data_IF_940007714657
#
_entry.id   IF_940007714657
#
_cell.length_a   1.000
_cell.length_b   1.000
_cell.length_c   1.000
_cell.angle_alpha   90.00
_cell.angle_beta   90.00
_cell.angle_gamma   90.00
#
_symmetry.space_group_name_H-M   'P 1'
#
loop_
_entity.id
_entity.type
_entity.pdbx_description
1 polymer ?
#
# COMPACT_ATOMS: atom_id res chain seq x y z
N UNK A 1 -20.75 -40.53 -19.94
CA UNK A 1 -19.37 -40.85 -19.57
C UNK A 1 -18.46 -39.50 -19.32
N UNK A 2 -18.12 -38.60 -18.26
CA UNK A 2 -16.98 -38.61 -17.17
C UNK A 2 -16.23 -38.52 -18.78
N UNK A 3 -15.19 -37.39 -18.01
CA UNK A 3 -14.45 -36.92 -17.09
C UNK A 3 -13.28 -35.98 -17.24
N UNK A 4 -13.02 -34.47 -17.83
CA UNK A 4 -12.17 -34.31 -17.09
C UNK A 4 -10.70 -34.14 -17.24
N UNK A 5 -9.98 -33.22 -16.98
CA UNK A 5 -8.61 -32.72 -17.18
C UNK A 5 -8.09 -31.04 -17.15
N UNK A 6 -8.77 -29.95 -16.40
CA UNK A 6 -8.28 -29.32 -15.28
C UNK A 6 -6.39 -29.37 -15.79
N UNK A 7 -6.69 -27.96 -15.74
CA UNK A 7 -4.91 -27.12 -16.11
C UNK A 7 -5.25 -26.38 -14.61
N UNK A 8 -5.02 -26.20 -13.17
CA UNK A 8 -5.22 -24.92 -12.52
C UNK A 8 -3.85 -24.29 -12.63
N UNK A 9 -3.84 -22.73 -12.93
CA UNK A 9 -2.74 -21.65 -12.53
C UNK A 9 -3.31 -20.43 -12.97
N UNK A 10 -4.41 -20.08 -12.21
CA UNK A 10 -5.21 -18.66 -12.16
C UNK A 10 -5.48 -18.64 -10.92
N UNK A 11 -4.39 -18.61 -9.82
CA UNK A 11 -5.03 -17.99 -8.51
C UNK A 11 -4.52 -16.79 -8.31
N UNK A 12 -5.49 -15.59 -9.25
CA UNK A 12 -5.65 -14.05 -8.89
C UNK A 12 -5.75 -14.54 -8.01
N UNK A 13 -4.93 -14.03 -6.55
CA UNK A 13 -4.95 -13.96 -4.78
C UNK A 13 -6.52 -12.63 -5.28
N UNK A 14 -7.47 -12.55 -4.52
CA UNK A 14 -8.78 -12.01 -4.65
C UNK A 14 -8.05 -10.92 -3.29
N UNK A 15 -8.01 -9.54 -4.16
CA UNK A 15 -7.72 -8.30 -3.68
C UNK A 15 -8.74 -8.16 -2.70
N UNK A 16 -9.50 -8.40 -1.52
CA UNK A 16 -10.37 -8.15 -0.58
C UNK A 16 -11.05 -6.93 -0.32
N UNK A 17 -11.62 -6.32 -1.13
CA UNK A 17 -13.27 -5.26 -1.09
C UNK A 17 -12.64 -3.95 -1.11
N UNK A 18 -11.52 -3.26 -1.39
CA UNK A 18 -11.42 -2.02 -0.88
C UNK A 18 -11.28 -1.13 -1.50
N UNK A 19 -10.34 -1.27 -3.23
CA UNK A 19 -10.77 -0.46 -4.17
C UNK A 19 -10.89 -1.47 -5.41
N UNK A 20 -11.94 -1.76 -5.86
CA UNK A 20 -11.90 -2.11 -7.52
C UNK A 20 -11.29 -1.41 -8.04
N UNK A 21 -10.43 -2.23 -8.82
CA UNK A 21 -9.39 -1.73 -10.07
C UNK A 21 -10.50 -0.31 -11.36
N UNK A 22 -11.86 -0.65 -11.26
CA UNK A 22 -12.83 -0.12 -12.08
C UNK A 22 -13.32 1.26 -11.28
N UNK A 23 -12.97 1.28 -9.91
CA UNK A 23 -13.13 2.69 -9.10
C UNK A 23 -12.47 3.81 -9.25
N UNK A 24 -11.02 3.83 -9.44
CA UNK A 24 -9.63 4.46 -9.63
C UNK A 24 -10.11 5.19 -11.01
N UNK A 25 -10.65 4.49 -11.89
CA UNK A 25 -10.73 4.42 -13.50
C UNK A 25 -11.57 5.66 -14.07
N UNK A 26 -12.55 5.76 -12.70
CA UNK A 26 -14.07 6.67 -12.65
C UNK A 26 -12.88 8.38 -12.23
N UNK A 27 -11.92 8.27 -11.44
CA UNK A 27 -10.97 9.69 -11.31
C UNK A 27 -11.24 10.99 -12.34
N UNK A 28 -11.08 9.82 -13.67
CA UNK A 28 -10.31 11.19 -14.96
C UNK A 28 -9.64 11.98 -14.41
N UNK A 29 -8.21 11.42 -13.65
CA UNK A 29 -7.31 12.41 -13.29
C UNK A 29 -6.22 11.40 -12.81
N UNK A 30 -5.36 10.58 -13.98
CA UNK A 30 -4.31 10.28 -13.78
C UNK A 30 -3.57 10.12 -12.64
N UNK A 31 -3.06 11.53 -12.29
CA UNK A 31 -1.97 11.98 -11.11
C UNK A 31 -2.98 11.03 -9.73
N UNK A 32 -4.24 11.39 -9.67
CA UNK A 32 -4.71 10.63 -8.77
C UNK A 32 -4.84 9.15 -8.28
N UNK A 33 -5.22 8.80 -9.90
CA UNK A 33 -5.27 7.15 -9.82
C UNK A 33 -3.91 7.05 -9.57
N UNK A 34 -2.68 7.09 -10.10
CA UNK A 34 -1.40 6.88 -9.32
C UNK A 34 -1.12 7.31 -8.24
N UNK A 35 -1.14 8.18 -7.58
CA UNK A 35 -1.16 8.13 -6.29
C UNK A 35 -1.88 7.34 -5.34
N UNK A 36 -3.10 6.99 -5.97
CA UNK A 36 -4.15 5.69 -5.13
C UNK A 36 -3.25 4.50 -4.79
N UNK A 37 -3.04 4.16 -6.40
CA UNK A 37 -2.33 2.98 -6.61
C UNK A 37 -0.62 3.02 -5.96
N UNK A 38 -0.24 4.10 -5.93
CA UNK A 38 0.95 3.75 -4.72
C UNK A 38 0.70 3.52 -3.32
N UNK A 39 -0.09 4.47 -3.01
CA UNK A 39 -0.66 4.42 -1.24
C UNK A 39 -0.93 2.72 -1.63
N UNK A 40 -2.15 2.43 -2.46
CA UNK A 40 -2.37 0.69 -2.18
C UNK A 40 -1.12 -0.48 -1.96
N UNK A 41 -0.19 -0.65 -3.05
CA UNK A 41 0.67 -1.18 -3.55
C UNK A 41 2.03 -0.82 -2.37
N UNK A 42 1.93 0.29 -1.90
CA UNK A 42 2.96 0.68 -1.11
C UNK A 42 3.04 0.76 0.36
N UNK A 43 2.22 0.99 0.81
CA UNK A 43 1.46 1.30 2.03
C UNK A 43 2.03 2.98 2.12
N UNK A 44 2.62 4.23 1.33
CA UNK A 44 2.89 5.20 1.41
C UNK A 44 1.70 6.14 1.88
N UNK A 45 2.48 6.95 2.76
CA UNK A 45 1.52 8.46 3.37
C UNK A 45 0.65 9.11 2.45
N UNK A 46 -0.90 9.72 2.34
CA UNK A 46 -1.10 10.30 1.03
C UNK A 46 -0.35 11.61 0.77
N UNK A 47 0.68 12.23 1.85
CA UNK A 47 1.23 13.11 1.46
C UNK A 47 2.87 12.63 0.47
N UNK A 48 3.27 11.43 0.83
CA UNK A 48 3.80 10.53 0.37
C UNK A 48 3.81 10.15 -0.67
N UNK A 49 2.66 9.70 -1.02
CA UNK A 49 2.43 9.83 -2.47
C UNK A 49 2.24 10.67 -3.42
N UNK A 50 1.69 11.61 -3.25
CA UNK A 50 1.71 12.80 -3.74
C UNK A 50 2.70 13.44 -4.22
N UNK A 51 3.39 13.58 -3.31
CA UNK A 51 5.27 14.16 -3.32
C UNK A 51 5.76 13.75 -3.93
N UNK A 52 6.50 11.94 -3.94
CA UNK A 52 7.42 11.10 -4.81
C UNK A 52 7.35 11.40 -5.90
N UNK A 53 8.78 11.18 -6.10
CA UNK A 53 9.84 11.71 -7.90
C UNK A 53 9.94 10.32 -7.72
N UNK A 54 9.38 9.27 -8.51
CA UNK A 54 9.70 8.15 -8.52
C UNK A 54 11.26 7.86 -9.08
N UNK A 55 11.55 8.90 -10.27
CA UNK A 55 13.27 8.99 -10.51
C UNK A 55 14.21 8.72 -9.70
N UNK A 56 13.68 9.85 -8.27
CA UNK A 56 15.15 9.53 -7.32
C UNK A 56 14.75 9.08 -6.25
N UNK A 57 13.58 8.41 -6.27
CA UNK A 57 12.83 7.39 -4.93
C UNK A 57 13.01 6.33 -5.22
N UNK A 58 13.05 5.34 -6.41
CA UNK A 58 13.15 4.14 -6.92
C UNK A 58 14.84 3.51 -6.93
N UNK A 59 15.43 2.91 -6.24
CA UNK A 59 16.51 2.45 -6.13
C UNK A 59 16.89 0.73 -6.34
N UNK A 60 15.92 0.35 -7.64
CA UNK A 60 15.84 -0.86 -7.69
C UNK A 60 14.67 -2.02 -6.75
N UNK A 61 15.39 -2.39 -5.62
CA UNK A 61 14.83 -2.94 -4.77
C UNK A 61 13.58 -2.64 -3.99
N UNK A 62 13.71 -1.12 -3.90
CA UNK A 62 12.79 -0.32 -2.83
C UNK A 62 12.83 0.89 -3.30
N UNK A 63 12.21 1.92 -2.80
CA UNK A 63 11.60 2.88 -2.70
C UNK A 63 12.05 3.79 -1.70
N UNK A 64 12.74 4.75 -1.72
CA UNK A 64 13.36 5.75 -0.89
C UNK A 64 12.71 7.21 -0.50
N UNK A 65 11.65 6.97 0.78
CA UNK A 65 10.68 8.06 0.93
C UNK A 65 11.93 9.08 1.51
N UNK A 66 12.04 10.39 1.00
CA UNK A 66 12.78 11.13 2.07
C UNK A 66 12.29 12.34 2.75
N UNK A 67 10.95 12.92 1.98
CA UNK A 67 10.21 13.76 2.23
C UNK A 67 9.15 13.29 3.23
N UNK A 68 9.26 12.86 4.43
CA UNK A 68 8.63 12.09 5.51
C UNK A 68 7.92 13.12 6.42
N UNK A 69 6.99 12.83 7.19
CA UNK A 69 6.35 13.62 8.65
C UNK A 69 7.57 13.49 9.43
N UNK A 70 8.43 14.55 9.99
CA UNK A 70 9.35 14.26 11.22
C UNK A 70 10.66 13.90 10.06
N UNK A 71 11.03 13.73 8.93
CA UNK A 71 11.93 14.02 8.41
C UNK A 71 13.01 12.75 8.81
N UNK A 72 12.56 11.76 8.82
CA UNK A 72 12.93 10.28 9.16
C UNK A 72 12.83 9.63 7.65
N UNK A 73 13.80 9.29 6.62
CA UNK A 73 14.26 8.68 5.67
C UNK A 73 13.76 6.90 5.97
N UNK A 74 13.02 6.76 5.19
CA UNK A 74 12.89 5.11 4.99
C UNK A 74 12.49 4.46 3.56
N UNK A 75 13.09 2.93 3.72
CA UNK A 75 12.63 2.01 2.68
C UNK A 75 11.28 2.01 2.93
N UNK A 76 10.89 1.16 1.31
CA UNK A 76 9.90 0.28 0.98
C UNK A 76 10.33 -0.52 0.10
N UNK A 77 10.31 -1.80 0.52
CA UNK A 77 10.62 -2.90 -0.27
C UNK A 77 9.71 -3.05 -1.80
N UNK A 78 10.35 -3.17 -2.66
CA UNK A 78 9.86 -3.46 -4.25
C UNK A 78 9.77 -5.04 -4.13
N UNK A 79 8.69 -6.08 -4.13
CA UNK A 79 8.44 -7.08 -3.77
C UNK A 79 7.99 -7.75 -4.47
N UNK A 80 7.04 -7.75 -5.44
CA UNK A 80 6.47 -7.86 -6.65
C UNK A 80 6.34 -7.52 -7.79
N UNK A 81 6.19 -8.08 -9.22
CA UNK A 81 6.69 -7.62 -10.38
C UNK A 81 5.63 -6.39 -10.73
N UNK A 82 4.39 -6.58 -9.60
CA UNK A 82 3.19 -5.92 -10.24
C UNK A 82 3.17 -4.80 -9.71
N UNK A 83 4.22 -4.37 -8.71
CA UNK A 83 5.06 -3.43 -7.96
C UNK A 83 5.97 -2.60 -8.68
N UNK A 84 6.86 -3.68 -9.63
CA UNK A 84 7.81 -2.81 -10.13
C UNK A 84 7.13 -2.46 -11.53
N UNK A 85 6.27 -3.07 -12.50
CA UNK A 85 5.56 -2.72 -13.33
C UNK A 85 4.86 -0.92 -13.03
N UNK A 86 4.03 -0.83 -11.49
CA UNK A 86 3.22 -0.05 -11.27
C UNK A 86 4.11 1.05 -11.17
N UNK A 87 5.31 1.15 -11.04
CA UNK A 87 6.49 2.53 -10.66
C UNK A 87 6.92 2.67 -12.35
N UNK A 88 7.13 1.72 -12.86
CA UNK A 88 7.64 2.02 -14.46
C UNK A 88 6.29 2.67 -15.32
N UNK A 89 5.07 2.02 -15.21
CA UNK A 89 4.13 3.05 -15.75
C UNK A 89 3.83 3.73 -15.58
N UNK A 90 3.83 4.82 -14.32
CA UNK A 90 4.12 5.91 -13.89
C UNK A 90 5.28 7.00 -14.40
N UNK A 91 6.27 6.40 -14.35
CA UNK A 91 7.50 7.20 -14.76
C UNK A 91 7.95 7.71 -16.38
N UNK A 92 7.02 6.75 -17.23
CA UNK A 92 7.07 6.88 -18.21
C UNK A 92 6.03 8.24 -18.96
N UNK A 93 5.02 8.72 -17.88
CA UNK A 93 4.51 9.80 -18.18
C UNK A 93 4.69 11.06 -17.31
N UNK A 94 5.27 11.05 -16.03
CA UNK A 94 5.49 11.57 -15.03
C UNK A 94 6.79 12.41 -15.06
N UNK A 95 7.89 11.61 -15.44
CA UNK A 95 9.13 11.71 -16.28
C UNK A 95 9.91 12.50 -14.35
N UNK A 96 10.44 13.58 -14.44
CA UNK A 96 11.05 14.33 -13.12
C UNK A 96 10.02 15.21 -12.25
N UNK A 97 8.87 14.59 -12.66
CA UNK A 97 8.24 15.35 -11.80
C UNK A 97 7.52 14.67 -10.47
N UNK A 98 6.49 15.18 -9.88
CA UNK A 98 5.98 14.46 -8.66
C UNK A 98 4.84 14.05 -9.12
N UNK A 99 3.99 13.39 -8.27
CA UNK A 99 2.64 13.11 -8.82
C UNK A 99 1.69 14.17 -8.26
N UNK A 100 2.40 15.28 -8.01
CA UNK A 100 1.63 16.69 -8.00
C UNK A 100 1.27 17.48 -9.19
N UNK A 101 0.56 17.71 -10.33
CA UNK A 101 0.48 18.33 -11.86
C UNK A 101 1.13 19.52 -11.71
N UNK A 102 2.18 20.20 -12.73
CA UNK A 102 2.98 21.44 -12.48
C UNK A 102 1.93 22.71 -12.24
N UNK A 103 0.45 22.42 -12.74
CA UNK A 103 -0.48 23.70 -12.72
C UNK A 103 -0.78 23.60 -11.47
N UNK A 104 -0.51 22.47 -10.48
CA UNK A 104 -1.39 22.82 -9.33
C UNK A 104 -0.26 22.68 -7.86
N UNK A 105 -1.23 23.59 -7.10
CA UNK A 105 -0.43 23.47 -5.61
C UNK A 105 -1.23 22.19 -4.93
N UNK A 106 0.29 21.97 -3.92
CA UNK A 106 -0.01 20.67 -3.10
C UNK A 106 -1.78 20.87 -2.54
N UNK A 107 -1.97 22.29 -2.12
CA UNK A 107 -3.10 22.40 -1.18
C UNK A 107 -4.73 22.03 -2.34
N UNK A 108 -4.91 22.60 -3.62
CA UNK A 108 -5.15 22.33 -4.62
C UNK A 108 -5.60 20.63 -4.58
N UNK A 109 -4.21 19.99 -4.82
CA UNK A 109 -4.31 18.84 -5.15
C UNK A 109 -4.86 17.93 -4.45
N UNK A 110 -4.09 18.15 -3.15
CA UNK A 110 -4.51 17.21 -1.83
C UNK A 110 -6.43 17.51 -1.35
N UNK A 111 -6.72 19.13 -2.35
CA UNK A 111 -8.53 18.65 -1.55
C UNK A 111 -8.99 18.10 -2.81
N UNK A 112 -8.21 17.71 -4.14
CA UNK A 112 -9.33 16.88 -4.95
C UNK A 112 -8.50 15.28 -4.99
N UNK A 113 -7.86 14.88 -3.91
CA UNK A 113 -7.52 13.40 -3.26
C UNK A 113 -8.57 13.38 -2.38
N UNK A 114 -8.71 14.69 -1.55
CA UNK A 114 -10.12 14.32 -0.30
C UNK A 114 -10.97 13.63 -1.12
N UNK A 115 -12.06 14.51 -2.22
CA UNK A 115 -13.00 14.60 -2.28
C UNK A 115 -12.94 13.31 -3.54
N UNK A 116 -11.76 12.62 -3.96
CA UNK A 116 -11.53 11.53 -4.73
C UNK A 116 -12.02 10.53 -3.70
N UNK A 117 -11.38 10.81 -2.50
CA UNK A 117 -11.74 9.46 -1.45
C UNK A 117 -13.51 9.72 -0.91
N UNK A 118 -13.42 10.72 -0.73
CA UNK A 118 -15.72 10.57 -0.65
C UNK A 118 -16.36 10.06 -1.44
N UNK A 119 -15.93 10.37 -3.18
CA UNK A 119 -16.58 9.58 -4.45
C UNK A 119 -16.68 8.49 -4.12
N UNK A 120 -15.38 7.89 -3.66
CA UNK A 120 -14.74 6.43 -3.59
C UNK A 120 -15.57 5.73 -2.13
N UNK A 121 -16.09 6.63 -1.13
CA UNK A 121 -16.62 5.66 -0.41
C UNK A 121 -15.81 5.43 0.70
N UNK A 122 -14.21 6.17 0.14
CA UNK A 122 -12.88 5.49 1.26
C UNK A 122 -12.57 6.49 2.40
N UNK A 123 -12.79 6.06 3.87
CA UNK A 123 -12.86 6.76 4.60
C UNK A 123 -11.50 7.20 4.57
N UNK A 124 -10.65 8.44 4.71
CA UNK A 124 -9.58 8.85 4.57
C UNK A 124 -8.57 8.24 4.17
N UNK A 125 -9.00 7.72 3.01
CA UNK A 125 -7.98 6.71 2.05
C UNK A 125 -7.09 6.10 4.01
N UNK A 126 -7.32 5.63 4.83
CA UNK A 126 -6.90 5.21 5.71
C UNK A 126 -7.35 3.04 5.38
N UNK A 127 -8.38 3.32 4.46
CA UNK A 127 -8.19 1.58 4.15
C UNK A 127 -7.24 0.85 3.05
N UNK A 128 -6.79 2.10 2.41
CA UNK A 128 -5.50 1.40 1.56
C UNK A 128 -4.50 1.30 2.28
N UNK A 129 -4.45 1.88 3.35
CA UNK A 129 -2.83 1.40 4.34
C UNK A 129 -3.47 -0.04 5.51
N UNK A 130 -4.65 -0.11 5.79
CA UNK A 130 -4.50 -1.34 5.81
C UNK A 130 -4.57 -2.38 4.86
N UNK A 131 -5.00 -1.96 3.99
CA UNK A 131 -5.08 -3.53 2.80
C UNK A 131 -3.87 -3.37 2.61
N UNK A 132 -2.94 -2.52 2.43
CA UNK A 132 -1.37 -3.16 2.49
C UNK A 132 -0.60 -3.84 4.00
N UNK A 133 -1.20 -3.11 5.19
CA UNK A 133 -0.89 -4.10 6.36
C UNK A 133 -1.17 -5.57 6.28
N UNK A 134 -2.08 -6.00 6.27
CA UNK A 134 -3.06 -7.03 6.26
C UNK A 134 -2.46 -7.95 5.55
N UNK A 135 -1.97 -7.38 3.58
CA UNK A 135 -1.22 -8.17 2.65
C UNK A 135 0.15 -8.71 3.11
N UNK A 136 0.96 -7.19 3.62
CA UNK A 136 2.03 -7.63 4.17
C UNK A 136 2.39 -8.28 5.77
N UNK A 137 1.40 -7.83 6.42
CA UNK A 137 1.43 -9.26 7.40
C UNK A 137 0.92 -11.00 7.31
N UNK A 138 0.33 -11.10 6.05
CA UNK A 138 0.07 -12.81 5.52
C UNK A 138 1.20 -12.94 4.57
N UNK A 139 1.76 -11.91 4.26
CA UNK A 139 3.41 -12.41 3.01
C UNK A 139 4.36 -13.16 4.24
N UNK A 140 4.59 -12.23 5.59
CA UNK A 140 5.33 -12.55 6.38
C UNK A 140 5.12 -13.32 7.73
N UNK A 141 3.80 -13.82 8.09
CA UNK A 141 3.28 -14.99 8.80
C UNK A 141 2.93 -15.63 7.95
N UNK A 142 2.40 -15.79 7.01
CA UNK A 142 1.38 -16.94 6.54
C UNK A 142 0.26 -16.59 7.05
N UNK A 143 -0.30 -16.06 7.82
CA UNK A 143 -1.39 -15.78 8.71
C UNK A 143 -2.07 -14.24 8.10
N UNK A 144 -3.24 -14.18 8.30
CA UNK A 144 -4.57 -13.24 8.42
C UNK A 144 -4.09 -12.21 9.31
N UNK A 145 -4.47 -10.88 9.27
CA UNK A 145 -3.63 -10.16 10.74
C UNK A 145 -5.08 -10.27 11.21
N UNK A 146 -5.14 -10.16 12.87
CA UNK A 146 -6.17 -10.06 13.88
C UNK A 146 -7.54 -9.09 13.50
N UNK A 147 -6.73 -8.18 12.68
CA UNK A 147 -8.35 -7.08 12.32
C UNK A 147 -8.22 -7.66 11.11
N UNK A 148 -8.46 -8.63 10.49
CA UNK A 148 -8.71 -9.20 9.23
C UNK A 148 -9.32 -10.66 9.03
N UNK A 149 -9.61 -11.21 10.41
CA UNK A 149 -10.25 -11.69 10.82
C UNK A 149 -9.24 -13.32 11.11
N UNK A 150 -7.71 -12.89 11.65
CA UNK A 150 -6.87 -13.79 11.92
C UNK A 150 -7.13 -14.17 13.45
N UNK A 151 -5.57 -15.34 13.54
CA UNK A 151 -5.70 -15.38 15.04
C UNK A 151 -5.23 -14.26 15.85
N UNK A 152 -6.21 -13.60 17.26
CA UNK A 152 -5.17 -12.99 17.86
C UNK A 152 -4.10 -13.11 18.64
N UNK A 153 -3.69 -12.37 18.87
CA UNK A 153 -1.88 -11.81 19.79
C UNK A 153 -1.98 -12.78 20.64
N UNK A 154 -2.82 -12.58 21.76
CA UNK A 154 -3.11 -13.37 23.19
C UNK A 154 -3.14 -15.02 22.56
N UNK A 155 -3.30 -15.25 21.85
CA UNK A 155 -3.23 -16.89 21.44
C UNK A 155 -2.19 -17.30 20.71
N UNK A 156 -1.39 -16.64 20.80
CA UNK A 156 -0.26 -16.75 19.93
C UNK A 156 0.91 -17.74 20.80
N UNK A 157 1.90 -18.47 20.84
CA UNK A 157 2.89 -18.49 21.60
C UNK A 157 4.43 -19.03 20.89
N UNK A 158 5.32 -19.37 21.50
CA UNK A 158 6.17 -19.45 20.88
C UNK A 158 6.89 -18.76 19.53
N UNK A 159 6.93 -19.67 18.72
CA UNK A 159 7.87 -19.00 17.32
C UNK A 159 6.42 -18.49 16.48
N UNK A 160 5.69 -18.78 17.01
CA UNK A 160 4.07 -17.66 16.36
C UNK A 160 4.16 -16.26 16.90
N UNK A 161 4.36 -16.43 18.32
CA UNK A 161 4.34 -15.08 18.81
C UNK A 161 5.57 -14.22 18.13
N UNK A 162 6.78 -14.73 18.14
CA UNK A 162 8.03 -13.97 17.40
C UNK A 162 7.55 -13.45 16.59
N UNK A 163 7.13 -14.76 15.05
CA UNK A 163 7.16 -13.83 13.97
C UNK A 163 6.06 -12.87 13.60
N UNK A 164 5.28 -12.82 14.73
CA UNK A 164 4.23 -12.10 14.80
C UNK A 164 4.75 -10.76 15.25
N UNK A 165 5.60 -10.42 16.07
CA UNK A 165 6.27 -9.60 16.33
C UNK A 165 7.19 -8.90 15.62
N UNK A 166 8.19 -9.75 14.97
CA UNK A 166 8.17 -9.23 13.81
C UNK A 166 8.12 -8.36 12.77
N UNK A 167 6.76 -9.08 12.28
CA UNK A 167 6.38 -8.89 11.08
C UNK A 167 5.81 -7.75 11.66
N UNK A 168 5.03 -6.99 12.67
CA UNK A 168 4.57 -6.12 13.02
C UNK A 168 5.69 -4.60 13.21
N UNK A 169 6.74 -5.23 13.31
CA UNK A 169 8.27 -4.25 13.84
C UNK A 169 8.08 -4.12 12.10
N UNK A 170 8.46 -4.96 11.24
CA UNK A 170 8.74 -4.43 9.86
C UNK A 170 7.47 -3.32 8.83
N UNK A 171 6.05 -3.93 9.37
CA UNK A 171 5.35 -3.17 8.57
C UNK A 171 5.31 -1.95 9.19
N UNK A 172 5.56 -1.65 10.45
CA UNK A 172 5.82 -0.36 11.01
C UNK A 172 6.92 0.95 10.28
N UNK A 173 7.57 -0.16 10.45
CA UNK A 173 8.94 0.71 9.12
C UNK A 173 8.54 1.07 8.01
N UNK A 174 7.80 -0.06 7.54
CA UNK A 174 7.43 0.13 6.11
C UNK A 174 6.36 0.94 6.09
N UNK A 175 5.53 1.66 7.20
CA UNK A 175 4.63 2.03 7.27
C UNK A 175 5.27 4.20 7.58
N UNK A 176 5.98 3.85 8.18
CA UNK A 176 6.85 4.83 8.84
C UNK A 176 6.25 5.20 9.89
N UNK A 177 5.51 4.26 10.90
CA UNK A 177 5.92 4.13 12.73
C UNK A 177 6.64 3.48 13.12
N UNK A 178 7.82 4.32 13.44
CA UNK A 178 8.84 3.48 14.60
C UNK A 178 8.23 2.84 15.59
N UNK A 179 7.37 2.69 15.95
CA UNK A 179 6.65 1.78 16.77
C UNK A 179 5.33 0.92 16.62
N UNK A 180 5.18 -0.38 17.20
CA UNK A 180 4.36 -1.48 16.97
C UNK A 180 2.54 -0.65 17.20
N UNK A 181 2.65 0.18 18.54
CA UNK A 181 1.22 0.46 18.88
C UNK A 181 0.25 0.98 17.74
N UNK A 182 1.15 1.53 16.86
CA UNK A 182 0.08 2.24 15.78
C UNK A 182 0.21 1.05 14.61
N UNK A 183 0.86 0.14 14.49
CA UNK A 183 0.20 -0.61 13.53
C UNK A 183 -0.88 -1.50 14.21
N UNK A 184 -1.31 -1.40 15.46
CA UNK A 184 -1.66 -2.28 16.05
C UNK A 184 -3.78 -1.53 15.49
N UNK A 185 -3.32 -0.36 14.99
CA UNK A 185 -4.81 0.29 14.01
C UNK A 185 -4.86 -0.72 12.98
N UNK A 186 -4.08 -0.97 12.28
CA UNK A 186 -3.78 -1.69 11.19
C UNK A 186 -4.29 -3.06 11.50
N UNK A 187 -3.66 -3.54 12.01
CA UNK A 187 -3.47 -5.35 11.82
C UNK A 187 -4.08 -5.44 13.43
N UNK A 188 -4.53 -5.20 14.64
CA UNK A 188 -5.38 -5.76 15.58
C UNK A 188 -4.72 -6.24 16.23
N UNK A 189 -5.68 -6.57 17.65
CA UNK A 189 -4.58 -7.41 18.53
C UNK A 189 -5.32 -8.85 18.54
#
# INVERSE_FOLDING_TARGET
>A
MRAQKNDRATIALSTSGLVKRWELSRLNNRYLEASFRLQAAFGLRREECMKIILRFSDKGEHLVLTKTKGARPRAVPIRTQAQRELIDSIKKWVGDGSLIPKEDTYKTHLGRYERACIKMGLERAHGLRHAYAHQRYLELTGNRAPAAGGPSTKGLSGADKQRDYEARMIISEELGHSREEVTAVYLGR
#
